data_IF_202205947573
#
_entry.id   IF_202205947573
#
_cell.length_a   1.000
_cell.length_b   1.000
_cell.length_c   1.000
_cell.angle_alpha   90.00
_cell.angle_beta   90.00
_cell.angle_gamma   90.00
#
_symmetry.space_group_name_H-M   'P 1'
#
loop_
_entity.id
_entity.type
_entity.pdbx_description
1 polymer ?
#
# COMPACT_ATOMS: atom_id res chain seq x y z
N UNK A 1 17.71 7.38 -5.09
CA UNK A 1 16.39 7.58 -6.04
C UNK A 1 16.64 7.62 -7.39
N UNK A 2 16.02 6.53 -7.63
CA UNK A 2 16.37 6.44 -9.66
C UNK A 2 15.40 7.32 -10.20
N UNK A 3 16.30 8.17 -10.75
CA UNK A 3 15.98 8.83 -12.29
C UNK A 3 15.55 8.58 -13.60
N UNK A 4 14.69 9.62 -14.45
CA UNK A 4 14.31 9.44 -15.68
C UNK A 4 15.22 8.58 -16.68
N UNK A 5 17.16 8.83 -16.04
CA UNK A 5 17.81 7.86 -17.10
C UNK A 5 17.62 6.69 -16.93
N UNK A 6 17.95 6.76 -15.33
CA UNK A 6 18.17 4.91 -14.67
C UNK A 6 16.85 4.37 -15.04
N UNK A 7 15.47 4.97 -15.30
CA UNK A 7 14.56 4.12 -14.89
C UNK A 7 14.59 3.27 -16.71
N UNK A 8 15.43 4.40 -17.85
CA UNK A 8 15.58 3.51 -18.61
C UNK A 8 16.15 2.90 -19.20
N UNK A 9 17.21 3.02 -18.33
CA UNK A 9 18.47 2.00 -18.43
C UNK A 9 18.07 0.55 -17.87
N UNK A 10 17.14 0.92 -16.81
CA UNK A 10 16.69 -0.34 -15.89
C UNK A 10 15.73 -1.35 -16.71
N UNK A 11 14.44 -0.64 -16.98
CA UNK A 11 13.20 -1.20 -17.91
C UNK A 11 13.71 -1.32 -19.34
N UNK A 12 13.28 -3.00 -19.94
CA UNK A 12 13.80 -3.37 -21.26
C UNK A 12 12.39 -2.93 -21.98
N UNK A 13 11.72 -2.52 -21.53
CA UNK A 13 10.30 -2.15 -22.42
C UNK A 13 9.64 -0.55 -22.05
N UNK A 14 8.70 -0.02 -22.75
CA UNK A 14 8.13 1.50 -22.11
C UNK A 14 7.41 0.99 -21.38
N UNK A 15 6.66 1.69 -20.34
CA UNK A 15 5.46 1.74 -19.35
C UNK A 15 4.08 2.00 -20.02
N UNK A 16 3.20 1.06 -20.22
CA UNK A 16 2.02 1.40 -21.31
C UNK A 16 1.48 2.33 -20.23
N UNK A 17 0.62 3.07 -21.50
CA UNK A 17 -0.08 4.40 -21.66
C UNK A 17 -1.44 3.95 -22.32
N UNK A 18 -2.62 3.97 -21.31
CA UNK A 18 -3.01 3.54 -20.00
C UNK A 18 -1.89 2.76 -19.31
N UNK A 19 -1.97 2.75 -18.20
CA UNK A 19 -0.77 1.86 -17.01
C UNK A 19 -2.05 0.26 -17.29
N UNK A 20 -1.02 -0.89 -17.97
CA UNK A 20 -1.88 -1.80 -17.06
C UNK A 20 -0.62 -2.75 -16.83
N UNK A 21 -1.09 -3.53 -15.70
CA UNK A 21 -0.26 -3.77 -14.68
C UNK A 21 0.27 -5.77 -15.63
N UNK A 22 -1.30 -6.06 -16.11
CA UNK A 22 -0.28 -7.50 -16.69
C UNK A 22 -0.09 -7.21 -18.12
N UNK A 23 -0.48 -5.82 -18.96
CA UNK A 23 0.29 -6.02 -19.99
C UNK A 23 1.72 -5.65 -19.82
N UNK A 24 1.87 -4.83 -18.70
CA UNK A 24 3.57 -4.50 -18.74
C UNK A 24 4.37 -5.60 -18.19
N UNK A 25 3.43 -6.91 -17.08
CA UNK A 25 4.31 -8.19 -16.84
C UNK A 25 4.40 -8.73 -18.06
N UNK A 26 3.44 -8.99 -19.31
CA UNK A 26 3.61 -9.66 -20.29
C UNK A 26 4.39 -9.10 -21.52
N UNK A 27 5.08 -8.02 -21.33
CA UNK A 27 6.08 -7.40 -21.96
C UNK A 27 7.59 -7.70 -21.37
N UNK A 28 7.60 -7.45 -20.52
CA UNK A 28 8.35 -7.62 -19.45
C UNK A 28 8.72 -8.97 -19.49
N UNK A 29 7.85 -9.62 -19.48
CA UNK A 29 8.60 -11.52 -19.75
C UNK A 29 9.14 -11.86 -20.92
N UNK A 30 8.12 -11.03 -22.27
CA UNK A 30 8.62 -11.08 -23.92
C UNK A 30 10.10 -10.37 -24.08
N UNK A 31 10.52 -9.63 -23.37
CA UNK A 31 11.75 -8.69 -23.10
C UNK A 31 12.99 -9.39 -22.83
N UNK A 32 12.60 -10.28 -21.97
CA UNK A 32 13.65 -10.53 -20.80
C UNK A 32 14.12 -12.33 -21.40
N UNK A 33 13.38 -12.69 -21.89
CA UNK A 33 12.80 -14.02 -22.55
C UNK A 33 12.87 -15.06 -21.65
N UNK A 34 12.11 -14.75 -19.98
CA UNK A 34 11.82 -15.56 -19.31
C UNK A 34 10.14 -15.29 -18.92
N UNK A 35 9.76 -16.65 -18.16
CA UNK A 35 8.48 -16.33 -18.08
C UNK A 35 7.97 -15.83 -16.79
N UNK A 36 7.11 -15.05 -17.01
CA UNK A 36 6.41 -14.08 -15.48
C UNK A 36 5.13 -14.77 -15.58
N UNK A 37 4.90 -15.31 -14.25
CA UNK A 37 3.47 -15.77 -13.84
C UNK A 37 2.98 -15.13 -12.41
N UNK A 38 1.89 -14.43 -12.50
CA UNK A 38 1.13 -14.25 -10.99
C UNK A 38 0.30 -14.92 -10.99
N UNK A 39 0.71 -14.73 -9.24
CA UNK A 39 -0.44 -15.71 -8.26
C UNK A 39 -0.88 -15.12 -7.38
N UNK A 40 -2.12 -15.20 -7.33
CA UNK A 40 -3.02 -14.58 -6.70
C UNK A 40 -3.08 -15.23 -5.47
N UNK A 41 -2.36 -15.65 -4.33
CA UNK A 41 -2.78 -16.22 -2.72
C UNK A 41 -3.84 -15.83 -1.72
N UNK A 42 -4.05 -16.25 -1.35
CA UNK A 42 -4.69 -15.99 0.69
C UNK A 42 -3.46 -15.84 1.27
N UNK A 43 -2.62 -14.57 1.97
CA UNK A 43 -1.88 -14.11 2.28
C UNK A 43 -2.07 -14.92 4.62
N UNK A 44 -1.22 -15.47 4.84
CA UNK A 44 -0.77 -15.63 6.23
C UNK A 44 -1.57 -14.73 6.89
N UNK A 45 -2.43 -14.63 8.01
CA UNK A 45 -2.69 -13.22 8.94
C UNK A 45 -1.87 -12.88 9.53
N UNK A 46 -0.52 -13.85 9.56
CA UNK A 46 0.69 -13.41 10.88
C UNK A 46 1.87 -12.37 9.68
N UNK A 47 1.69 -12.50 8.22
CA UNK A 47 2.68 -12.36 7.73
C UNK A 47 2.92 -10.60 7.42
N UNK A 48 3.97 -10.36 7.36
CA UNK A 48 4.49 -8.66 7.03
C UNK A 48 4.75 -8.57 5.51
N UNK A 49 5.26 -9.99 5.11
CA UNK A 49 5.13 -9.94 3.63
C UNK A 49 3.47 -9.27 2.44
N UNK A 50 3.51 -8.50 1.58
CA UNK A 50 2.86 -8.26 1.06
C UNK A 50 2.54 -8.97 -0.05
N UNK A 51 4.24 -9.20 -0.75
CA UNK A 51 4.31 -10.18 -1.86
C UNK A 51 5.52 -10.90 -1.89
N UNK A 52 5.82 -11.64 -2.91
CA UNK A 52 7.18 -12.55 -2.77
C UNK A 52 7.08 -12.82 -4.22
N UNK A 53 8.84 -12.44 -4.86
CA UNK A 53 9.21 -13.22 -6.15
C UNK A 53 10.27 -14.40 -5.63
N UNK A 54 9.85 -15.01 -6.61
CA UNK A 54 10.63 -16.64 -6.41
C UNK A 54 11.04 -17.17 -7.77
N UNK A 55 12.28 -17.25 -8.36
CA UNK A 55 13.27 -17.59 -9.71
C UNK A 55 12.90 -19.47 -9.55
N UNK A 56 12.71 -19.77 -10.55
CA UNK A 56 12.68 -21.18 -10.75
C UNK A 56 12.80 -21.83 -12.28
N UNK A 57 14.12 -22.00 -12.80
CA UNK A 57 14.02 -22.38 -13.81
C UNK A 57 13.75 -20.94 -14.95
N UNK A 58 13.32 -21.48 -15.99
CA UNK A 58 13.20 -20.12 -16.89
C UNK A 58 11.98 -18.67 -16.40
N UNK A 59 11.26 -19.20 -14.97
CA UNK A 59 9.85 -18.86 -14.99
C UNK A 59 10.08 -18.22 -13.75
N UNK A 60 10.07 -16.98 -13.30
CA UNK A 60 9.62 -16.02 -12.27
C UNK A 60 8.21 -16.10 -11.96
N UNK A 61 8.03 -16.42 -10.47
CA UNK A 61 6.72 -16.23 -10.21
C UNK A 61 6.55 -15.51 -8.83
N UNK A 62 5.71 -14.56 -9.35
CA UNK A 62 5.42 -13.42 -8.19
C UNK A 62 3.99 -13.69 -7.37
N UNK A 63 4.19 -13.65 -6.13
CA UNK A 63 3.08 -14.34 -5.35
C UNK A 63 2.19 -12.96 -5.01
N UNK A 64 1.19 -12.48 -4.89
CA UNK A 64 0.15 -11.18 -4.52
C UNK A 64 -0.95 -12.20 -3.55
N UNK A 65 -1.25 -11.21 -2.36
CA UNK A 65 -2.46 -11.01 -1.89
C UNK A 65 -3.90 -11.12 -2.82
N UNK A 66 -4.38 -12.11 -2.79
CA UNK A 66 -5.76 -12.59 -3.47
C UNK A 66 -7.03 -11.56 -3.46
N UNK A 67 -6.81 -10.44 -2.51
CA UNK A 67 -7.45 -9.40 -2.38
C UNK A 67 -7.99 -8.64 -3.46
N UNK A 68 -9.14 -8.05 -3.01
CA UNK A 68 -9.78 -6.88 -4.63
C UNK A 68 -8.65 -6.31 -4.50
N UNK A 69 -8.64 -5.88 -5.93
CA UNK A 69 -7.06 -5.45 -6.66
C UNK A 69 -7.33 -3.91 -6.13
N UNK A 70 -6.29 -2.93 -5.89
CA UNK A 70 -6.40 -1.76 -5.42
C UNK A 70 -5.23 -1.12 -5.84
N UNK A 71 -5.16 0.62 -5.59
CA UNK A 71 -3.67 1.43 -5.90
C UNK A 71 -2.50 0.49 -5.13
N UNK A 72 -2.70 0.05 -3.95
CA UNK A 72 -1.39 -0.83 -3.08
C UNK A 72 -1.83 -2.08 -3.88
N UNK A 73 -2.45 -2.77 -4.11
CA UNK A 73 -2.00 -4.06 -5.04
C UNK A 73 -1.00 -3.93 -6.01
N UNK A 74 -1.53 -3.05 -7.10
CA UNK A 74 -0.49 -2.23 -8.13
C UNK A 74 0.93 -2.05 -7.46
N UNK A 75 0.87 -1.35 -6.41
CA UNK A 75 1.87 -1.06 -6.22
C UNK A 75 2.85 -2.25 -5.75
N UNK A 76 2.35 -3.14 -4.67
CA UNK A 76 3.21 -4.44 -4.30
C UNK A 76 3.64 -4.79 -5.78
N UNK A 77 2.66 -5.34 -6.82
CA UNK A 77 3.24 -5.66 -7.81
C UNK A 77 4.19 -5.31 -8.42
N UNK A 78 4.49 -4.32 -8.76
CA UNK A 78 4.97 -3.14 -9.22
C UNK A 78 6.84 -3.48 -8.09
N UNK A 79 6.51 -3.55 -6.50
CA UNK A 79 7.55 -4.09 -5.90
C UNK A 79 8.39 -5.06 -6.57
N UNK A 80 7.11 -6.24 -6.05
CA UNK A 80 7.93 -7.36 -7.00
C UNK A 80 8.75 -7.57 -7.94
N UNK A 81 8.00 -7.06 -9.15
CA UNK A 81 8.22 -6.56 -10.76
C UNK A 81 9.76 -5.99 -9.99
N UNK A 82 10.06 -4.88 -9.40
CA UNK A 82 11.50 -4.19 -9.35
C UNK A 82 12.54 -5.21 -8.52
N UNK A 83 12.01 -6.26 -7.64
CA UNK A 83 13.17 -7.14 -7.43
C UNK A 83 13.78 -8.08 -8.64
N UNK A 84 12.63 -8.49 -9.76
CA UNK A 84 13.01 -9.27 -10.71
C UNK A 84 14.19 -8.63 -11.96
N UNK A 85 13.56 -7.20 -11.61
CA UNK A 85 14.41 -6.28 -12.64
C UNK A 85 15.43 -5.81 -12.29
N UNK A 86 15.99 -5.73 -11.06
CA UNK A 86 16.87 -5.74 -10.29
C UNK A 86 18.06 -6.55 -9.81
N UNK A 87 17.25 -7.73 -10.36
CA UNK A 87 18.31 -9.16 -10.05
C UNK A 87 18.27 -9.46 -8.53
N UNK A 88 17.25 -9.05 -8.00
CA UNK A 88 17.46 -9.59 -6.55
C UNK A 88 17.20 -10.84 -6.46
N UNK A 89 17.58 -11.83 -5.83
CA UNK A 89 16.98 -13.03 -4.99
C UNK A 89 16.58 -13.27 -3.93
N UNK A 90 15.18 -13.62 -3.77
CA UNK A 90 14.86 -14.56 -2.67
C UNK A 90 15.80 -15.58 -1.94
N UNK A 91 15.82 -15.38 -1.02
CA UNK A 91 16.41 -16.88 -0.41
C UNK A 91 15.52 -17.78 -0.15
N UNK A 92 14.06 -17.91 -0.66
CA UNK A 92 13.23 -18.45 -0.03
C UNK A 92 13.03 -19.87 -1.38
N UNK A 93 12.85 -20.85 -0.82
CA UNK A 93 12.45 -22.28 -1.36
C UNK A 93 11.36 -21.88 -2.34
N UNK A 94 11.70 -22.44 -3.75
CA UNK A 94 11.03 -22.80 -4.80
C UNK A 94 8.87 -23.08 -4.79
N UNK A 95 8.52 -22.48 -6.05
CA UNK A 95 6.63 -22.51 -5.44
C UNK A 95 6.69 -23.56 -5.56
N UNK A 96 6.62 -24.63 -6.08
CA UNK A 96 6.57 -26.34 -6.17
C UNK A 96 6.33 -26.07 -4.38
N UNK A 97 7.80 -26.10 -3.66
CA UNK A 97 7.88 -25.92 -2.34
C UNK A 97 6.53 -25.35 -1.52
N UNK A 98 5.96 -23.92 -2.19
CA UNK A 98 5.58 -23.24 -1.56
C UNK A 98 3.49 -23.56 -1.37
N UNK A 99 3.33 -24.50 -2.92
CA UNK A 99 2.30 -24.66 -2.91
C UNK A 99 2.32 -26.15 -2.66
N UNK A 100 2.47 -27.08 -2.36
CA UNK A 100 2.82 -28.23 -1.35
C UNK A 100 2.50 -28.04 -0.15
N UNK A 101 2.89 -27.18 0.34
CA UNK A 101 3.12 -26.72 1.81
C UNK A 101 2.52 -25.23 2.07
N UNK A 102 1.02 -25.04 2.11
CA UNK A 102 0.50 -24.29 2.92
C UNK A 102 1.43 -23.56 3.97
N UNK A 103 1.82 -24.48 5.01
CA UNK A 103 2.24 -24.33 5.90
C UNK A 103 4.03 -23.70 6.43
N UNK A 104 4.39 -23.96 5.28
CA UNK A 104 5.77 -23.12 4.05
C UNK A 104 5.35 -21.60 3.98
N UNK A 105 4.24 -21.65 3.44
CA UNK A 105 3.77 -20.43 2.82
C UNK A 105 3.71 -19.73 4.28
N UNK A 106 3.20 -19.80 5.18
CA UNK A 106 2.62 -19.39 6.69
C UNK A 106 4.28 -19.10 6.99
N UNK A 107 5.38 -20.01 6.97
CA UNK A 107 6.94 -20.08 7.54
C UNK A 107 7.56 -18.97 7.01
N UNK A 108 7.25 -18.70 6.10
CA UNK A 108 7.93 -18.10 4.46
C UNK A 108 7.40 -16.51 5.03
N UNK A 109 6.36 -16.59 4.69
CA UNK A 109 5.86 -15.01 4.18
C UNK A 109 5.92 -14.45 6.31
N UNK A 110 5.39 -15.33 7.39
CA UNK A 110 5.43 -14.93 8.30
C UNK A 110 7.02 -14.93 9.49
N UNK A 111 7.89 -14.60 8.63
CA UNK A 111 9.73 -14.30 8.61
C UNK A 111 9.79 -12.85 8.86
N UNK A 112 10.34 -12.11 8.99
CA UNK A 112 10.61 -11.16 9.04
C UNK A 112 11.57 -10.55 7.45
N UNK A 113 10.72 -9.49 6.74
CA UNK A 113 11.54 -9.31 5.62
C UNK A 113 12.49 -9.32 5.42
N UNK A 114 13.71 -8.97 5.98
CA UNK A 114 14.96 -8.93 6.30
C UNK A 114 15.64 -10.95 6.11
N UNK A 115 15.08 -11.74 6.37
CA UNK A 115 15.03 -12.95 5.68
C UNK A 115 15.38 -13.60 4.17
N UNK A 116 14.61 -12.22 3.46
CA UNK A 116 14.14 -12.62 2.33
C UNK A 116 15.20 -11.87 1.43
N UNK A 117 15.51 -10.21 1.59
CA UNK A 117 16.01 -9.45 0.86
C UNK A 117 16.70 -8.30 2.02
N UNK A 118 17.76 -7.67 1.60
CA UNK A 118 18.65 -6.86 2.45
C UNK A 118 17.87 -5.74 2.22
N UNK A 119 18.04 -5.02 3.54
CA UNK A 119 17.27 -3.62 3.69
C UNK A 119 17.90 -2.37 2.14
N UNK A 120 19.17 -2.88 1.77
CA UNK A 120 19.28 -2.28 0.83
C UNK A 120 18.42 -2.37 -0.59
N UNK A 121 18.45 -3.84 -1.07
CA UNK A 121 17.54 -4.76 -1.81
C UNK A 121 15.86 -4.06 -1.68
N UNK A 122 15.01 -4.04 -0.14
CA UNK A 122 14.05 -3.52 -0.27
C UNK A 122 13.78 -1.90 -0.64
N UNK A 123 14.72 -0.95 -0.21
CA UNK A 123 14.73 0.19 -0.68
C UNK A 123 14.82 0.50 -2.37
N UNK A 124 15.69 -0.64 -3.13
CA UNK A 124 16.08 -0.38 -4.09
C UNK A 124 14.59 -0.48 -5.05
N UNK A 125 13.82 -1.59 -4.72
CA UNK A 125 12.71 -2.15 -5.20
C UNK A 125 11.60 -1.26 -5.13
N UNK A 126 11.17 -0.86 -3.87
CA UNK A 126 10.26 -0.05 -3.44
C UNK A 126 10.97 1.25 -4.21
N UNK A 127 11.90 1.97 -4.38
CA UNK A 127 11.93 2.80 -4.76
C UNK A 127 11.94 2.69 -6.45
N UNK A 128 12.15 2.33 -6.72
CA UNK A 128 11.77 2.06 -8.64
C UNK A 128 10.15 1.52 -9.05
N UNK A 129 9.58 0.75 -7.82
CA UNK A 129 7.94 0.49 -8.09
C UNK A 129 7.16 2.38 -7.68
N UNK A 130 7.68 3.10 -6.87
CA UNK A 130 7.23 4.12 -6.95
C UNK A 130 7.59 4.81 -8.29
N UNK A 131 8.83 4.91 -8.44
CA UNK A 131 9.32 5.11 -9.82
C UNK A 131 8.15 5.14 -11.08
N UNK A 132 8.07 3.92 -11.29
CA UNK A 132 7.26 3.41 -12.31
C UNK A 132 5.72 3.53 -12.46
N UNK A 133 5.27 3.80 -10.94
CA UNK A 133 3.59 4.22 -10.86
C UNK A 133 3.84 5.22 -11.10
N UNK A 134 4.48 6.60 -10.47
CA UNK A 134 4.42 8.06 -10.90
C UNK A 134 5.06 8.06 -11.84
N UNK A 135 5.67 7.60 -12.63
CA UNK A 135 5.84 7.82 -14.25
C UNK A 135 4.30 7.43 -15.17
N UNK A 136 3.88 6.29 -15.28
CA UNK A 136 2.84 5.99 -15.41
C UNK A 136 1.73 6.78 -14.87
N UNK A 137 1.17 7.70 -13.93
CA UNK A 137 0.71 8.60 -13.31
C UNK A 137 1.14 9.73 -14.21
N UNK A 138 1.80 10.17 -14.75
CA UNK A 138 2.67 11.74 -15.03
C UNK A 138 2.50 11.90 -16.37
N UNK A 139 2.01 10.65 -17.75
CA UNK A 139 1.68 10.54 -19.21
C UNK A 139 0.45 10.85 -19.44
N UNK A 140 -0.33 11.50 -18.45
CA UNK A 140 -1.91 12.03 -18.67
C UNK A 140 -1.40 13.61 -18.96
N UNK A 141 -0.59 14.48 -19.00
CA UNK A 141 -0.84 15.68 -19.94
C UNK A 141 0.28 16.63 -19.27
N UNK A 142 0.91 17.11 -20.11
CA UNK A 142 1.57 18.97 -20.07
C UNK A 142 0.78 19.81 -19.78
N UNK A 143 0.78 20.77 -19.02
CA UNK A 143 0.55 21.89 -18.21
C UNK A 143 1.76 22.75 -18.08
N UNK A 144 1.11 24.39 -18.23
CA UNK A 144 1.78 25.81 -17.60
C UNK A 144 2.57 25.30 -16.23
N UNK A 145 3.56 26.38 -16.10
CA UNK A 145 3.99 26.79 -14.94
C UNK A 145 2.74 26.93 -13.83
N UNK A 146 1.90 27.81 -14.15
CA UNK A 146 0.32 27.98 -13.03
C UNK A 146 -0.13 26.46 -13.05
N UNK A 147 -0.48 25.37 -13.68
CA UNK A 147 -1.06 24.39 -13.85
C UNK A 147 0.02 23.33 -12.70
N UNK A 148 1.29 23.23 -12.48
CA UNK A 148 2.06 22.91 -12.32
C UNK A 148 1.99 23.68 -10.57
N UNK A 149 1.73 24.41 -10.10
CA UNK A 149 2.03 25.32 -9.28
C UNK A 149 0.29 24.86 -8.46
N UNK A 150 -0.66 25.01 -9.16
CA UNK A 150 -2.05 24.13 -8.84
C UNK A 150 -1.99 22.66 -8.55
N UNK A 151 -1.08 21.73 -9.12
CA UNK A 151 -0.82 20.80 -8.67
C UNK A 151 0.13 20.45 -7.33
N UNK A 152 0.63 21.12 -7.20
CA UNK A 152 1.50 21.23 -5.75
C UNK A 152 0.46 21.47 -4.96
N UNK A 153 0.09 22.53 -4.83
CA UNK A 153 -0.98 22.83 -4.14
C UNK A 153 -2.32 22.15 -3.14
N UNK A 154 -2.20 20.84 -4.55
CA UNK A 154 -3.47 19.51 -4.00
C UNK A 154 -2.50 18.93 -3.75
N UNK A 155 -1.49 18.70 -3.95
CA UNK A 155 -0.32 17.44 -3.44
C UNK A 155 -0.49 17.80 -1.88
N UNK A 156 0.43 18.88 -1.99
CA UNK A 156 0.50 19.64 -0.24
C UNK A 156 -0.60 19.71 0.24
N UNK A 157 -1.66 19.65 0.16
CA UNK A 157 -2.88 20.25 1.10
C UNK A 157 -3.23 18.63 1.65
N UNK A 158 -3.17 17.63 0.29
CA UNK A 158 -4.04 16.41 0.49
C UNK A 158 -3.13 15.55 1.15
N UNK A 159 -1.76 15.16 1.41
CA UNK A 159 -0.23 15.33 1.99
C UNK A 159 -0.72 15.76 3.50
N UNK A 160 -1.15 16.89 4.24
CA UNK A 160 -0.78 17.39 5.18
C UNK A 160 -2.59 17.00 6.05
N UNK A 161 -3.31 16.71 5.11
CA UNK A 161 -4.66 16.21 5.17
C UNK A 161 -5.22 14.95 5.70
N UNK A 162 -4.01 13.86 5.30
CA UNK A 162 -3.76 12.12 5.56
C UNK A 162 -2.90 12.35 7.03
N UNK A 163 -2.11 13.43 7.49
CA UNK A 163 -1.03 13.45 8.43
C UNK A 163 -1.33 13.00 9.83
N UNK A 164 -2.40 12.96 10.39
CA UNK A 164 -3.08 12.29 11.43
C UNK A 164 -3.35 10.96 11.76
N UNK A 165 -4.08 10.24 10.63
CA UNK A 165 -4.44 9.17 10.44
C UNK A 165 -2.52 8.77 9.76
N UNK A 166 -2.00 8.67 9.08
CA UNK A 166 -0.69 8.51 8.86
C UNK A 166 0.38 8.72 10.18
N UNK A 167 0.21 9.54 10.68
CA UNK A 167 1.09 9.36 12.04
C UNK A 167 0.69 8.44 13.55
N UNK A 168 -0.77 8.30 12.98
CA UNK A 168 -1.00 7.31 14.34
C UNK A 168 -0.50 5.79 13.89
N UNK A 169 -0.29 5.73 12.46
CA UNK A 169 -0.05 4.39 11.96
C UNK A 169 1.10 3.96 12.35
N UNK A 170 1.89 5.07 11.55
CA UNK A 170 3.02 5.07 11.99
C UNK A 170 3.99 4.78 13.65
N UNK A 171 3.16 5.39 14.36
CA UNK A 171 3.63 5.38 15.73
C UNK A 171 3.47 4.11 16.36
N UNK A 172 2.46 3.23 15.60
CA UNK A 172 2.66 2.02 15.98
C UNK A 172 3.28 0.85 15.18
N UNK A 173 3.63 1.38 13.57
CA UNK A 173 4.28 0.74 13.11
C UNK A 173 5.44 1.57 12.23
N UNK A 174 6.59 2.10 12.27
CA UNK A 174 7.82 2.78 11.70
C UNK A 174 8.11 2.13 10.75
N UNK A 175 8.23 1.17 10.44
CA UNK A 175 8.25 0.34 8.83
C UNK A 175 7.67 0.64 8.13
N UNK A 176 6.14 1.31 8.23
CA UNK A 176 5.60 1.71 6.85
C UNK A 176 6.18 2.59 6.15
N UNK A 177 7.16 3.61 7.12
CA UNK A 177 7.77 4.47 6.46
C UNK A 177 9.07 4.09 5.93
N UNK A 178 9.17 4.42 4.31
CA UNK A 178 10.60 4.02 3.20
C UNK A 178 11.52 4.86 4.17
N UNK A 179 11.50 6.04 4.08
CA UNK A 179 12.08 7.23 4.78
C UNK A 179 11.45 8.14 6.21
N UNK A 180 11.85 7.68 6.90
CA UNK A 180 11.08 7.81 7.98
C UNK A 180 11.51 9.91 7.99
N UNK A 181 10.64 10.29 8.68
CA UNK A 181 10.75 12.01 8.75
C UNK A 181 11.83 12.35 9.61
N UNK A 182 12.62 13.35 9.72
CA UNK A 182 13.22 14.22 10.70
C UNK A 182 12.14 14.03 12.07
N UNK A 183 11.37 14.68 12.05
CA UNK A 183 10.20 15.13 12.62
C UNK A 183 9.07 14.01 12.24
N UNK A 184 8.51 13.39 12.80
CA UNK A 184 6.82 13.15 11.88
C UNK A 184 5.76 13.70 12.68
N UNK A 185 5.75 14.54 13.92
CA UNK A 185 4.55 15.14 14.03
C UNK A 185 4.16 16.09 13.16
N UNK A 186 4.92 16.58 12.62
CA UNK A 186 4.74 18.26 11.28
C UNK A 186 5.33 17.25 10.21
N UNK A 187 4.42 17.50 8.88
CA UNK A 187 4.84 18.02 7.59
C UNK A 187 5.62 19.24 7.40
N UNK A 188 6.33 18.68 7.06
CA UNK A 188 7.57 20.11 5.94
C UNK A 188 6.59 20.17 4.57
N UNK A 189 6.38 21.07 4.22
CA UNK A 189 5.99 21.97 2.44
C UNK A 189 6.68 20.30 1.08
N UNK A 190 5.85 19.84 0.86
CA UNK A 190 6.49 18.89 -0.26
C UNK A 190 7.14 20.32 -0.95
N UNK A 191 8.21 19.19 -2.40
CA UNK A 191 9.39 19.75 -3.00
C UNK A 191 8.14 20.29 -4.34
N UNK A 192 8.91 20.99 -5.04
CA UNK A 192 7.64 21.44 -6.34
C UNK A 192 7.74 20.42 -7.33
N UNK A 193 9.06 20.20 -7.42
CA UNK A 193 9.38 18.61 -8.07
C UNK A 193 9.23 17.51 -6.74
N UNK A 194 8.69 16.27 -7.61
CA UNK A 194 8.54 14.96 -6.67
C UNK A 194 7.14 15.51 -5.74
N UNK A 195 6.60 15.94 -5.63
CA UNK A 195 5.01 16.35 -5.05
C UNK A 195 4.20 15.21 -4.91
N UNK A 196 4.09 14.77 -6.42
CA UNK A 196 3.50 13.58 -6.11
C UNK A 196 3.96 12.64 -6.18
N UNK A 197 4.96 12.18 -6.22
CA UNK A 197 6.17 10.78 -5.47
C UNK A 197 5.61 10.69 -4.08
N UNK A 198 5.91 11.81 -3.36
CA UNK A 198 5.75 12.17 -1.94
C UNK A 198 4.56 11.66 -1.73
N UNK A 199 2.89 12.12 -2.06
CA UNK A 199 1.38 11.71 -2.16
C UNK A 199 1.20 10.27 -2.52
N UNK A 200 1.68 9.94 -3.31
CA UNK A 200 2.12 8.43 -3.62
C UNK A 200 2.57 7.62 -2.73
N UNK A 201 3.83 8.40 -2.32
CA UNK A 201 4.31 6.99 -0.79
C UNK A 201 3.45 7.36 0.23
N UNK A 202 2.81 8.38 0.66
CA UNK A 202 2.00 8.84 1.65
C UNK A 202 1.07 8.01 1.86
N UNK A 203 0.12 7.74 0.48
CA UNK A 203 -1.05 6.62 0.14
C UNK A 203 -0.70 5.51 0.34
N UNK A 204 0.13 5.00 0.27
CA UNK A 204 0.74 3.52 0.13
C UNK A 204 0.94 3.32 1.49
N UNK A 205 1.84 4.29 2.40
CA UNK A 205 2.51 3.99 3.72
C UNK A 205 0.94 3.89 4.57
N UNK A 206 0.55 5.01 4.11
CA UNK A 206 -1.45 4.69 5.07
C UNK A 206 -1.78 3.16 4.65
N UNK A 207 -2.00 2.96 3.42
CA UNK A 207 -2.56 1.60 2.70
C UNK A 207 -1.77 0.15 3.74
N UNK A 208 -0.72 0.18 3.90
CA UNK A 208 0.37 -0.88 4.39
C UNK A 208 0.11 -1.17 6.16
N UNK A 209 -0.30 0.64 6.42
CA UNK A 209 -0.62 0.29 8.03
C UNK A 209 -1.62 0.33 8.25
N UNK A 210 -2.97 0.29 7.38
CA UNK A 210 -4.24 -0.24 7.55
C UNK A 210 -4.50 -1.08 7.50
N UNK A 211 -3.78 -2.22 6.63
CA UNK A 211 -4.07 -3.38 6.25
C UNK A 211 -3.56 -4.27 7.73
N UNK A 212 -2.47 -3.47 7.84
CA UNK A 212 -1.75 -4.00 9.43
C UNK A 212 -2.45 -3.90 10.54
N UNK A 213 -3.43 -3.27 10.72
CA UNK A 213 -4.24 -2.34 11.84
C UNK A 213 -5.30 -3.17 11.41
N UNK A 214 -5.72 -3.33 10.37
CA UNK A 214 -7.06 -4.25 10.52
C UNK A 214 -7.28 -5.48 10.74
N UNK A 215 -5.78 -5.99 11.14
CA UNK A 215 -5.90 -7.54 11.63
C UNK A 215 -6.29 -7.72 13.36
N UNK A 216 -6.42 -6.42 13.70
CA UNK A 216 -6.98 -6.18 15.13
C UNK A 216 -8.43 -5.95 15.47
N UNK A 217 -9.05 -6.13 14.17
CA UNK A 217 -10.47 -5.39 14.39
C UNK A 217 -11.23 -7.51 14.00
N UNK A 218 -12.36 -7.28 14.91
CA UNK A 218 -13.52 -8.13 14.28
C UNK A 218 -14.40 -7.89 13.40
N UNK A 219 -15.36 -9.43 13.14
CA UNK A 219 -16.30 -8.42 12.43
C UNK A 219 -18.01 -8.23 12.71
N UNK A 220 -17.66 -7.97 14.40
CA UNK A 220 -18.68 -7.03 14.97
C UNK A 220 -18.07 -5.57 15.08
N UNK A 221 -17.21 -5.22 15.49
CA UNK A 221 -16.77 -3.59 15.15
C UNK A 221 -16.75 -3.21 13.83
N UNK A 222 -16.61 -3.55 12.57
CA UNK A 222 -16.50 -3.66 11.31
C UNK A 222 -18.35 -3.30 11.37
N UNK A 223 -18.93 -4.77 11.65
CA UNK A 223 -20.40 -4.33 11.28
C UNK A 223 -21.00 -2.80 12.20
N UNK A 224 -20.88 -2.78 13.51
CA UNK A 224 -21.42 -1.58 14.53
C UNK A 224 -20.25 -0.06 13.69
N UNK A 225 -19.62 0.15 13.43
CA UNK A 225 -19.00 0.93 12.49
C UNK A 225 -20.14 0.97 11.43
N UNK A 226 -19.82 0.51 10.55
CA UNK A 226 -20.73 0.54 9.29
C UNK A 226 -22.31 0.79 9.56
N UNK A 227 -22.86 0.47 10.41
CA UNK A 227 -24.06 0.39 11.07
C UNK A 227 -24.35 1.78 10.92
N UNK A 228 -23.36 2.17 11.75
CA UNK A 228 -23.66 4.06 12.55
C UNK A 228 -23.12 4.79 11.20
N UNK A 229 -22.20 4.99 9.84
CA UNK A 229 -22.05 5.11 9.19
C UNK A 229 -23.56 4.82 7.87
N UNK A 230 -23.95 3.89 7.90
CA UNK A 230 -25.25 4.16 7.50
C UNK A 230 -26.69 4.76 8.03
N UNK A 231 -26.13 4.97 9.06
CA UNK A 231 -27.48 5.35 9.88
C UNK A 231 -27.49 7.18 9.99
N UNK A 232 -25.99 7.63 9.43
CA UNK A 232 -25.62 8.79 9.09
C UNK A 232 -25.92 9.74 7.87
N UNK A 233 -26.66 8.55 6.58
CA UNK A 233 -27.23 8.81 5.68
C UNK A 233 -26.27 10.07 4.95
N UNK A 234 -24.78 9.04 5.23
CA UNK A 234 -23.90 10.26 4.08
C UNK A 234 -23.53 9.46 2.65
N UNK A 235 -23.05 10.28 1.49
CA UNK A 235 -22.91 10.08 0.32
C UNK A 235 -21.87 8.77 0.42
N UNK A 236 -22.03 8.04 -0.74
CA UNK A 236 -20.90 6.44 -0.71
C UNK A 236 -19.59 7.10 -0.43
N UNK A 237 -19.19 8.03 -1.28
CA UNK A 237 -17.42 8.32 -0.66
C UNK A 237 -16.86 8.50 0.56
N UNK A 238 -17.89 9.08 1.16
CA UNK A 238 -18.25 9.65 2.64
C UNK A 238 -18.00 8.81 3.11
N UNK A 239 -19.28 8.05 3.37
CA UNK A 239 -19.52 6.33 3.93
C UNK A 239 -18.36 5.55 4.26
N UNK A 240 -17.98 5.43 2.93
CA UNK A 240 -16.39 4.49 2.67
C UNK A 240 -15.41 5.13 3.06
N UNK A 241 -15.06 6.02 3.29
CA UNK A 241 -13.99 7.34 4.28
C UNK A 241 -14.07 7.35 5.59
N UNK A 242 -15.60 7.45 6.23
CA UNK A 242 -15.64 7.34 7.23
C UNK A 242 -15.90 5.61 8.05
N UNK A 243 -16.27 4.72 7.29
CA UNK A 243 -15.87 3.93 7.75
C UNK A 243 -14.47 3.05 7.92
N UNK A 244 -13.78 3.75 7.23
CA UNK A 244 -12.32 3.09 6.94
C UNK A 244 -11.79 3.98 8.20
N UNK A 245 -11.88 5.23 8.10
CA UNK A 245 -11.40 6.02 9.45
C UNK A 245 -12.09 5.49 10.84
N UNK A 246 -13.19 4.90 11.26
CA UNK A 246 -13.85 4.84 12.26
C UNK A 246 -12.74 3.41 12.78
N UNK A 247 -12.84 2.53 11.96
CA UNK A 247 -12.62 0.78 12.07
C UNK A 247 -11.29 1.16 12.50
N UNK A 248 -10.19 2.18 11.53
CA UNK A 248 -8.76 2.47 11.82
C UNK A 248 -9.19 2.83 13.47
N UNK A 249 -9.86 3.80 14.03
CA UNK A 249 -9.73 4.76 15.23
C UNK A 249 -9.60 3.32 16.49
N UNK A 250 -10.97 2.51 15.75
CA UNK A 250 -10.94 1.65 17.29
C UNK A 250 -9.75 0.57 16.95
N UNK A 251 -9.23 0.10 16.06
CA UNK A 251 -7.99 -0.58 15.50
C UNK A 251 -6.57 -0.35 16.64
N UNK A 252 -6.31 1.17 16.17
CA UNK A 252 -5.12 1.79 16.62
C UNK A 252 -5.83 1.95 18.71
N UNK A 253 -6.57 2.37 18.79
CA UNK A 253 -7.11 1.90 20.55
C UNK A 253 -7.07 1.16 20.95
N UNK A 254 -7.73 -0.33 20.54
CA UNK A 254 -7.21 -1.39 20.84
C UNK A 254 -5.38 -2.03 20.90
N UNK A 255 -5.04 -1.44 19.96
CA UNK A 255 -3.40 -1.66 19.82
C UNK A 255 -2.66 -0.81 20.99
N UNK A 256 -3.30 -0.01 21.56
CA UNK A 256 -2.68 1.06 22.52
C UNK A 256 -2.90 0.81 24.02
N UNK A 257 -3.88 -0.27 23.88
CA UNK A 257 -4.73 -0.51 25.15
C UNK A 257 -3.98 -1.80 25.53
N UNK A 258 -3.59 -2.43 24.55
CA UNK A 258 -3.37 -4.35 24.82
C UNK A 258 -1.94 -4.30 23.27
N UNK A 259 -0.45 -4.08 23.73
CA UNK A 259 0.39 -3.86 22.95
C UNK A 259 0.61 -5.46 22.63
N UNK A 260 -0.05 -6.46 23.08
CA UNK A 260 0.72 -8.07 23.23
C UNK A 260 -0.69 -8.66 22.33
N UNK A 261 -2.00 -7.39 22.40
CA UNK A 261 -3.31 -8.48 21.48
C UNK A 261 -2.54 -9.04 20.17
N UNK A 262 -2.94 -9.85 20.26
CA UNK A 262 -3.01 -11.00 18.76
C UNK A 262 -3.97 -10.92 17.99
N UNK A 263 -3.57 -10.71 16.60
CA UNK A 263 -4.53 -10.66 15.45
C UNK A 263 -5.73 -11.93 15.55
N UNK A 264 -6.84 -10.95 15.65
CA UNK A 264 -7.92 -11.63 15.09
C UNK A 264 -8.75 -12.76 13.91
N UNK A 265 -7.59 -12.09 12.80
CA UNK A 265 -8.15 -13.02 11.70
C UNK A 265 -9.06 -12.17 10.97
N UNK A 266 -8.94 -12.17 9.26
CA UNK A 266 -9.53 -11.65 8.81
C UNK A 266 -10.33 -10.32 8.13
N UNK A 267 -10.11 -9.41 7.83
CA UNK A 267 -10.30 -8.33 6.61
C UNK A 267 -9.23 -7.79 6.67
N UNK A 268 -9.46 -7.07 5.03
CA UNK A 268 -9.20 -6.03 4.99
C UNK A 268 -9.92 -4.95 5.51
N UNK A 269 -9.36 -3.74 5.07
CA UNK A 269 -10.65 -3.05 6.43
C UNK A 269 -11.49 -1.84 5.27
N UNK A 270 -12.71 -2.24 5.55
CA UNK A 270 -13.50 -1.97 4.77
C UNK A 270 -13.19 -0.34 4.32
N UNK A 271 -13.73 -0.35 2.70
CA UNK A 271 -13.50 1.00 2.16
C UNK A 271 -11.98 1.59 1.28
N UNK A 272 -11.06 0.53 1.56
CA UNK A 272 -10.15 1.23 0.29
C UNK A 272 -10.36 1.00 -0.86
N UNK A 273 -9.83 2.30 -1.58
CA UNK A 273 -9.62 2.51 -3.28
C UNK A 273 -9.69 1.66 -4.29
N UNK A 274 -10.40 1.29 -4.89
CA UNK A 274 -10.32 0.10 -5.80
C UNK A 274 -8.71 0.53 -6.54
N UNK A 275 -8.79 -0.11 -7.77
CA UNK A 275 -7.54 -0.51 -8.66
C UNK A 275 -7.16 0.29 -9.79
N UNK A 276 -8.46 0.58 -10.07
CA UNK A 276 -9.02 1.71 -11.02
C UNK A 276 -8.95 3.37 -10.82
N UNK A 277 -8.47 3.71 -9.38
CA UNK A 277 -8.39 5.05 -8.47
C UNK A 277 -7.29 5.35 -8.77
N UNK A 278 -6.77 6.45 -9.83
CA UNK A 278 -5.93 7.30 -9.63
C UNK A 278 -5.40 7.70 -8.09
N UNK A 279 -4.32 8.29 -8.02
CA UNK A 279 -3.54 8.17 -6.55
C UNK A 279 -3.91 9.56 -6.22
N UNK A 280 -4.68 10.99 -6.75
CA UNK A 280 -5.37 11.63 -6.21
C UNK A 280 -6.50 11.45 -5.70
N UNK A 281 -7.66 10.44 -6.79
CA UNK A 281 -9.08 9.97 -5.65
C UNK A 281 -8.50 9.14 -4.97
N UNK A 282 -7.50 8.36 -4.35
CA UNK A 282 -6.93 7.46 -3.62
C UNK A 282 -6.64 8.18 -2.61
N UNK A 283 -5.91 9.71 -2.57
CA UNK A 283 -5.59 10.27 -1.35
C UNK A 283 -6.86 11.35 -1.08
N UNK A 284 -7.94 11.49 -2.09
CA UNK A 284 -9.13 11.97 -0.98
C UNK A 284 -9.69 11.57 -0.13
N UNK A 285 -9.93 10.29 -0.60
CA UNK A 285 -10.57 9.15 0.59
C UNK A 285 -9.74 8.92 1.81
N UNK A 286 -8.61 8.74 1.34
CA UNK A 286 -7.42 9.11 2.57
C UNK A 286 -7.57 10.27 3.48
N UNK A 287 -8.13 11.44 2.67
CA UNK A 287 -8.00 12.35 4.02
C UNK A 287 -9.31 13.01 4.08
N UNK A 288 -9.99 12.14 3.69
CA UNK A 288 -11.46 12.22 3.96
C UNK A 288 -11.35 11.32 5.31
N UNK A 289 -10.85 9.87 5.60
CA UNK A 289 -10.91 9.03 6.33
C UNK A 289 -9.84 9.26 7.91
N UNK A 290 -8.96 10.06 7.19
CA UNK A 290 -8.10 10.76 8.26
C UNK A 290 -9.05 11.75 9.25
N UNK A 291 -9.81 12.81 8.21
CA UNK A 291 -10.95 13.40 9.24
C UNK A 291 -12.11 12.82 9.89
N UNK A 292 -12.19 11.64 9.55
CA UNK A 292 -13.09 10.88 10.38
C UNK A 292 -12.30 10.55 11.57
N UNK A 293 -11.14 9.13 11.24
CA UNK A 293 -10.19 9.09 12.32
C UNK A 293 -10.15 10.08 13.62
N UNK A 294 -9.61 11.19 13.10
CA UNK A 294 -9.60 12.28 14.42
C UNK A 294 -10.59 12.86 14.68
N UNK A 295 -11.95 12.58 14.44
CA UNK A 295 -13.25 12.40 15.15
C UNK A 295 -14.27 11.52 15.66
N UNK A 296 -13.55 10.60 15.65
CA UNK A 296 -13.98 9.45 15.92
C UNK A 296 -14.67 9.06 16.97
N UNK A 297 -13.68 9.62 18.23
CA UNK A 297 -14.40 9.97 19.76
C UNK A 297 -15.29 10.69 19.74
N UNK A 298 -15.76 11.66 18.83
CA UNK A 298 -17.19 12.29 18.87
C UNK A 298 -18.25 12.02 18.10
N UNK A 299 -17.85 11.05 17.38
CA UNK A 299 -19.66 10.34 16.44
C UNK A 299 -19.73 8.83 16.95
N UNK A 300 -19.20 8.51 18.07
CA UNK A 300 -19.35 7.22 18.97
C UNK A 300 -19.05 6.72 19.61
N UNK A 301 -18.77 6.53 21.05
CA UNK A 301 -18.35 5.93 21.94
C UNK A 301 -19.30 4.69 22.11
N UNK A 302 -19.07 3.38 21.78
CA UNK A 302 -19.47 2.50 22.25
C UNK A 302 -19.59 2.96 23.78
N UNK A 303 -20.97 3.02 24.10
CA UNK A 303 -20.79 2.86 25.56
C UNK A 303 -21.56 1.57 25.94
N UNK A 304 -20.22 1.35 27.01
CA UNK A 304 -20.19 0.47 28.00
C UNK A 304 -21.79 -0.79 27.96
N UNK A 305 -21.67 -1.84 26.88
CA UNK A 305 -22.67 -2.97 27.82
C UNK A 305 -22.17 -3.71 27.71
N UNK A 306 -21.38 -4.74 28.49
CA UNK A 306 -21.27 -5.69 29.09
C UNK A 306 -20.41 -5.78 30.62
#
# INVERSE_FOLDING_TARGET
MINHRRLRDILPVPIPAPFDASRFVADLAAARGRRIVVHPMTLPTTGALCGLSVAEGNTDHILVAADTPTLHHHHVLLHELAHILLDHRSHIPTTASLALAPELVERVLGRTPRDSYTDTQEREAEDLATTIAVHAATRTGRTGRAGAMLRWSTHNGLFRAMHPLWHALHEIQPGIALEPPTDPTVDAPLPTRGSLRALYRRVIEIQDGARLAARYLDETVTADVDRLVRHAGLPTQQATATSLGGSLAIALRLRREDPHRKPTARQSPAGMPAPDDDVLSCARVLALASQAFHRWPLIGSPTAHA
#
